data_IF_286525890058
#
_entry.id   IF_286525890058
#
_cell.length_a   1.000
_cell.length_b   1.000
_cell.length_c   1.000
_cell.angle_alpha   90.00
_cell.angle_beta   90.00
_cell.angle_gamma   90.00
#
_symmetry.space_group_name_H-M   'P 1'
#
loop_
_entity.id
_entity.type
_entity.pdbx_description
1 polymer ?
#
# COMPACT_ATOMS: atom_id res chain seq x y z
N UNK A 1 3.74 -11.36 2.33
CA UNK A 1 4.48 -10.26 2.39
C UNK A 1 4.32 -10.05 0.66
N UNK A 2 3.33 -10.29 -0.17
CA UNK A 2 2.68 -10.34 -1.07
C UNK A 2 3.80 -9.55 -2.08
N UNK A 3 5.01 -9.79 -2.17
CA UNK A 3 6.14 -9.62 -3.31
C UNK A 3 5.86 -9.98 -4.20
N UNK A 4 6.70 -9.40 -5.05
CA UNK A 4 7.03 -10.03 -6.77
C UNK A 4 8.59 -9.91 -6.78
N UNK A 5 9.20 -11.02 -7.15
CA UNK A 5 10.51 -11.07 -7.67
C UNK A 5 10.30 -10.93 -8.99
N UNK A 6 11.58 -10.01 -9.61
CA UNK A 6 11.97 -9.98 -10.91
C UNK A 6 12.55 -9.97 -11.40
N UNK A 7 13.89 -10.11 -10.63
CA UNK A 7 15.67 -10.43 -10.80
C UNK A 7 16.07 -11.77 -9.90
N UNK A 8 16.79 -12.94 -10.29
CA UNK A 8 17.05 -13.48 -9.44
C UNK A 8 18.75 -13.77 -10.83
N UNK A 9 19.68 -13.83 -9.68
CA UNK A 9 21.32 -13.70 -10.14
C UNK A 9 22.64 -14.18 -9.33
N UNK A 10 22.96 -15.33 -10.05
CA UNK A 10 23.94 -15.69 -9.16
C UNK A 10 25.20 -14.94 -9.49
N UNK A 11 25.52 -14.64 -7.88
CA UNK A 11 26.90 -14.30 -8.18
C UNK A 11 28.32 -15.29 -8.03
N UNK A 12 28.49 -14.96 -9.54
CA UNK A 12 29.60 -16.03 -9.76
C UNK A 12 30.84 -16.03 -9.06
N UNK A 13 31.56 -17.43 -8.84
CA UNK A 13 32.47 -18.03 -7.97
C UNK A 13 31.98 -17.80 -6.29
N UNK A 14 30.83 -18.13 -5.96
CA UNK A 14 30.15 -17.44 -4.41
C UNK A 14 28.86 -18.66 -4.99
N UNK A 15 28.71 -19.17 -3.70
CA UNK A 15 27.15 -19.98 -3.49
C UNK A 15 26.09 -18.85 -2.93
N UNK A 16 26.20 -17.57 -3.48
CA UNK A 16 25.16 -16.61 -3.21
C UNK A 16 24.69 -15.80 -4.25
N UNK A 17 22.81 -15.87 -4.23
CA UNK A 17 21.98 -15.09 -4.96
C UNK A 17 21.82 -13.76 -4.60
N UNK A 18 21.93 -13.26 -5.74
CA UNK A 18 21.01 -11.74 -5.68
C UNK A 18 19.84 -12.09 -6.22
N UNK A 19 18.48 -11.93 -5.38
CA UNK A 19 17.71 -11.56 -5.67
C UNK A 19 16.96 -10.10 -5.36
N UNK A 20 15.93 -10.06 -6.26
CA UNK A 20 15.23 -8.45 -6.59
C UNK A 20 13.73 -8.72 -6.55
N UNK A 21 13.11 -7.94 -5.75
CA UNK A 21 11.94 -7.80 -5.59
C UNK A 21 10.93 -7.01 -5.18
N UNK A 22 10.13 -6.44 -5.61
CA UNK A 22 9.09 -5.41 -5.30
C UNK A 22 7.89 -5.91 -3.85
N UNK A 23 8.25 -5.02 -2.79
CA UNK A 23 7.76 -5.28 -1.43
C UNK A 23 6.87 -4.06 -1.09
N UNK A 24 5.56 -4.70 -0.90
CA UNK A 24 4.48 -3.35 -0.51
C UNK A 24 5.10 -2.53 0.86
N UNK A 25 4.91 -1.70 0.61
CA UNK A 25 5.50 -0.62 2.17
C UNK A 25 4.51 -1.12 3.25
N UNK A 26 3.45 -1.32 3.09
CA UNK A 26 2.65 -1.74 4.46
C UNK A 26 2.78 -3.09 5.20
N UNK A 27 3.49 -3.68 4.04
CA UNK A 27 4.07 -5.33 4.31
C UNK A 27 5.89 -5.62 4.62
N UNK A 28 6.09 -4.25 4.84
CA UNK A 28 7.98 -4.00 5.35
C UNK A 28 7.94 -4.25 6.85
N UNK A 29 7.23 -3.67 7.43
CA UNK A 29 7.37 -3.71 9.03
C UNK A 29 7.35 -5.30 9.52
N UNK A 30 8.88 -4.77 10.49
CA UNK A 30 9.15 -6.75 10.61
C UNK A 30 10.06 -7.61 9.47
N UNK A 31 10.04 -7.40 8.16
CA UNK A 31 10.33 -8.01 7.03
C UNK A 31 11.94 -8.75 7.42
N UNK A 32 12.89 -8.02 7.97
CA UNK A 32 14.30 -8.13 8.38
C UNK A 32 14.22 -9.31 9.22
N UNK A 33 13.65 -9.10 10.40
CA UNK A 33 13.24 -10.52 11.05
C UNK A 33 12.78 -11.67 10.65
N UNK A 34 11.43 -11.43 10.05
CA UNK A 34 10.78 -12.56 9.40
C UNK A 34 11.83 -13.04 8.48
N UNK A 35 12.63 -12.72 7.62
CA UNK A 35 13.28 -12.80 6.86
C UNK A 35 14.54 -14.17 7.10
N UNK A 36 14.96 -13.50 8.04
CA UNK A 36 16.39 -13.80 8.82
C UNK A 36 15.95 -15.29 9.83
N UNK A 37 14.66 -15.41 10.50
CA UNK A 37 14.05 -16.52 10.65
C UNK A 37 13.62 -17.64 9.47
N UNK A 38 12.94 -17.22 8.25
CA UNK A 38 12.86 -18.55 7.60
C UNK A 38 13.65 -18.57 6.43
N UNK A 39 14.82 -17.56 6.93
CA UNK A 39 16.41 -17.82 5.76
C UNK A 39 17.94 -19.11 6.60
N UNK A 40 17.25 -19.37 7.97
CA UNK A 40 17.88 -19.69 9.14
C UNK A 40 19.33 -18.79 9.02
N UNK A 41 18.69 -17.22 8.97
CA UNK A 41 19.82 -16.12 9.12
C UNK A 41 20.72 -15.57 8.01
N UNK A 42 20.23 -16.24 6.73
CA UNK A 42 21.71 -16.90 6.28
C UNK A 42 20.92 -15.33 4.67
N UNK A 43 20.08 -14.69 4.55
CA UNK A 43 19.69 -13.67 3.85
C UNK A 43 19.49 -12.41 4.32
N UNK A 44 20.11 -11.53 3.92
CA UNK A 44 20.46 -10.12 4.25
C UNK A 44 19.87 -8.94 3.64
N UNK A 45 18.33 -8.61 3.95
CA UNK A 45 17.55 -7.77 3.31
C UNK A 45 18.19 -6.26 3.16
N UNK A 46 18.27 -5.93 1.97
CA UNK A 46 18.34 -4.19 1.91
C UNK A 46 17.18 -3.62 1.07
N UNK A 47 16.65 -2.74 1.04
CA UNK A 47 15.36 -2.24 0.78
C UNK A 47 15.55 -0.80 0.74
N UNK A 48 14.82 -0.35 -1.01
CA UNK A 48 15.23 0.93 -0.96
C UNK A 48 13.65 1.49 -1.65
N UNK A 49 13.34 2.64 -1.59
CA UNK A 49 12.18 2.85 -2.32
C UNK A 49 12.14 2.93 -3.70
N UNK A 50 11.49 2.42 -4.67
CA UNK A 50 11.50 2.03 -5.81
C UNK A 50 10.48 2.95 -6.34
N UNK A 51 9.43 2.87 -6.44
CA UNK A 51 8.06 3.57 -7.25
C UNK A 51 6.61 3.37 -6.32
N UNK A 52 5.74 3.90 -6.78
CA UNK A 52 4.27 4.26 -6.58
C UNK A 52 3.74 3.43 -7.26
N UNK A 53 2.92 2.58 -6.37
CA UNK A 53 1.67 1.59 -6.92
C UNK A 53 0.67 1.69 -6.93
N UNK A 54 -0.29 1.73 -7.51
CA UNK A 54 -1.78 1.42 -7.60
C UNK A 54 -2.30 0.30 -6.37
N UNK A 55 -2.53 0.66 -5.20
CA UNK A 55 -3.60 -0.43 -4.77
C UNK A 55 -4.86 -0.68 -5.63
N UNK A 56 -5.21 -1.90 -5.73
CA UNK A 56 -6.56 -2.51 -6.55
C UNK A 56 -7.33 -2.55 -5.37
N UNK A 57 -8.26 -2.01 -6.06
CA UNK A 57 -9.88 -1.80 -5.63
C UNK A 57 -10.49 -0.38 -5.59
N UNK A 58 -11.18 -0.09 -5.53
CA UNK A 58 -11.93 1.06 -5.62
C UNK A 58 -11.78 1.72 -3.68
N UNK A 59 -11.57 2.66 -3.66
CA UNK A 59 -11.33 3.81 -2.00
C UNK A 59 -12.87 3.60 -1.57
N UNK A 60 -13.98 3.86 -2.62
CA UNK A 60 -15.23 4.24 -2.24
C UNK A 60 -15.99 3.15 -1.93
N UNK A 61 -15.84 1.62 -2.16
CA UNK A 61 -16.23 0.27 -2.20
C UNK A 61 -15.72 -0.31 -0.37
N UNK A 62 -16.45 -0.07 0.61
CA UNK A 62 -16.75 -0.60 1.74
C UNK A 62 -15.71 -2.24 1.74
N UNK A 63 -15.87 -2.68 0.56
CA UNK A 63 -15.23 -3.93 0.83
C UNK A 63 -14.05 -3.86 0.48
N UNK A 64 -13.35 -3.47 0.29
CA UNK A 64 -12.10 -2.49 -0.20
C UNK A 64 -10.70 -2.56 -0.01
N UNK A 65 -9.71 -2.94 0.07
CA UNK A 65 -8.50 -2.65 1.20
C UNK A 65 -8.01 -1.21 1.00
N UNK A 66 -7.97 -0.31 -0.04
CA UNK A 66 -8.15 1.04 -0.46
C UNK A 66 -9.24 1.77 0.56
N UNK A 67 -10.59 1.47 1.34
CA UNK A 67 -11.33 2.07 1.89
C UNK A 67 -10.86 2.03 3.31
N UNK A 68 -10.56 0.50 3.43
CA UNK A 68 -9.83 0.67 4.56
C UNK A 68 -9.01 1.88 5.01
N UNK A 69 -7.77 1.47 4.42
CA UNK A 69 -6.87 2.46 4.30
C UNK A 69 -7.43 3.74 4.85
N UNK A 70 -8.28 4.69 3.50
CA UNK A 70 -8.98 5.76 3.83
C UNK A 70 -9.36 6.07 5.18
N UNK A 71 -10.68 5.16 5.69
CA UNK A 71 -11.54 5.50 6.84
C UNK A 71 -10.00 5.54 7.94
N UNK A 72 -9.74 4.65 8.22
CA UNK A 72 -8.59 4.34 8.75
C UNK A 72 -7.73 5.62 9.40
N UNK A 73 -7.39 6.27 8.30
CA UNK A 73 -6.57 7.62 7.73
C UNK A 73 -7.46 8.57 8.70
N UNK A 74 -8.68 8.91 7.47
CA UNK A 74 -9.40 9.58 8.27
C UNK A 74 -10.12 9.77 9.87
N UNK A 75 -10.25 8.56 10.56
CA UNK A 75 -9.99 8.42 11.57
C UNK A 75 -8.94 8.96 12.49
N UNK A 76 -7.89 8.69 12.49
CA UNK A 76 -6.64 8.83 12.77
C UNK A 76 -6.30 10.49 12.70
N UNK A 77 -6.59 10.74 11.85
CA UNK A 77 -6.59 12.68 11.69
C UNK A 77 -7.68 13.24 12.21
N UNK A 78 -8.65 12.95 12.52
CA UNK A 78 -9.97 13.69 13.19
C UNK A 78 -11.30 13.75 12.65
N UNK A 79 -10.88 13.39 10.82
CA UNK A 79 -11.99 13.61 9.71
C UNK A 79 -13.42 12.84 10.22
N UNK A 80 -14.03 13.38 9.69
CA UNK A 80 -15.60 12.72 9.68
C UNK A 80 -15.27 11.59 8.87
N UNK A 81 -15.85 10.19 9.97
CA UNK A 81 -15.66 8.87 9.23
C UNK A 81 -16.91 9.11 8.28
N UNK A 82 -16.70 8.36 7.20
CA UNK A 82 -17.32 7.85 6.06
C UNK A 82 -16.88 8.20 4.77
N UNK A 83 -17.57 8.63 3.50
CA UNK A 83 -17.29 8.97 2.74
C UNK A 83 -17.79 10.48 2.26
N UNK A 84 -17.12 11.46 1.98
CA UNK A 84 -17.26 12.50 1.94
C UNK A 84 -18.90 13.20 0.90
N UNK A 85 -20.01 13.15 1.69
CA UNK A 85 -21.30 13.36 0.64
C UNK A 85 -21.16 14.14 -0.81
N UNK A 86 -21.08 14.01 -1.38
CA UNK A 86 -21.08 14.90 -3.04
C UNK A 86 -22.00 16.07 -2.48
N UNK A 87 -23.08 16.43 -2.23
CA UNK A 87 -23.84 17.22 -1.62
C UNK A 87 -22.91 18.70 -0.77
N UNK A 88 -22.01 18.34 -0.16
CA UNK A 88 -21.43 18.99 0.69
C UNK A 88 -20.76 20.10 -0.09
N UNK A 89 -20.49 19.45 -1.60
CA UNK A 89 -19.31 20.25 -2.81
C UNK A 89 -20.07 20.64 -3.68
N UNK A 90 -21.35 20.41 -3.99
CA UNK A 90 -22.48 20.53 -4.82
C UNK A 90 -23.19 22.16 -4.61
N UNK A 91 -22.93 23.43 -4.99
CA UNK A 91 -23.23 25.16 -4.83
C UNK A 91 -24.95 24.38 -5.22
N UNK A 92 -25.39 24.76 -4.67
CA UNK A 92 -27.39 24.64 -4.37
C UNK A 92 -27.76 25.95 -5.20
N UNK A 93 -27.57 26.09 -6.76
CA UNK A 93 -28.03 27.06 -7.83
C UNK A 93 -29.16 25.85 -8.53
N UNK A 94 -30.25 25.52 -7.67
CA UNK A 94 -31.46 25.21 -7.87
C UNK A 94 -32.53 25.78 -7.16
N UNK A 95 -32.54 27.36 -7.51
CA UNK A 95 -34.10 28.02 -6.80
C UNK A 95 -33.92 29.44 -6.78
N UNK A 96 -33.40 30.05 -8.05
CA UNK A 96 -33.87 31.69 -8.08
C UNK A 96 -34.84 32.16 -9.79
N UNK A 97 -34.88 30.89 -10.50
CA UNK A 97 -35.81 31.13 -11.66
C UNK A 97 -36.92 29.85 -11.96
N UNK A 98 -37.88 30.18 -11.10
CA UNK A 98 -39.50 29.21 -11.39
C UNK A 98 -40.10 30.32 -10.61
N UNK A 99 -40.87 30.69 -11.57
CA UNK A 99 -42.79 30.91 -11.54
C UNK A 99 -43.19 30.41 -9.82
#
# INVERSE_FOLDING_TARGET
RRGHVFEEMQVAGTPMFVVKAYLPVNESFGFTADLRSNTGGQAFPQCVFDHWQVLPGDPLDSGTKPYTVVQETRKRKGLKEGLPDLTQYLDKFVNVYGI
#
